data_IF_837773890802
#
_entry.id   IF_837773890802
#
_cell.length_a   1.000
_cell.length_b   1.000
_cell.length_c   1.000
_cell.angle_alpha   90.00
_cell.angle_beta   90.00
_cell.angle_gamma   90.00
#
_symmetry.space_group_name_H-M   'P 1'
#
loop_
_entity.id
_entity.type
_entity.pdbx_description
1 polymer ?
#
# COMPACT_ATOMS: atom_id res chain seq x y z
N UNK A 1 4.61 -5.90 18.82
CA UNK A 1 3.77 -5.32 17.91
C UNK A 1 4.84 -5.15 16.46
N UNK A 2 4.50 -5.67 15.62
CA UNK A 2 5.31 -6.09 14.18
C UNK A 2 4.71 -4.77 13.31
N UNK A 3 6.01 -4.69 12.73
CA UNK A 3 6.01 -3.43 12.12
C UNK A 3 6.47 -4.17 10.70
N UNK A 4 5.97 -3.40 9.47
CA UNK A 4 6.65 -3.80 7.77
C UNK A 4 6.49 -2.37 7.15
N UNK A 5 8.01 -2.47 6.58
CA UNK A 5 7.81 -1.48 5.14
C UNK A 5 6.63 -1.24 4.32
N UNK A 6 6.50 0.62 3.77
CA UNK A 6 5.55 0.33 2.74
C UNK A 6 5.77 -0.34 1.03
N UNK A 7 6.61 -0.38 1.06
CA UNK A 7 7.34 -1.52 0.45
C UNK A 7 6.72 -2.63 0.05
N UNK A 8 6.96 -3.29 1.33
CA UNK A 8 6.55 -5.13 1.70
C UNK A 8 5.14 -5.20 2.05
N UNK A 9 4.37 -4.37 2.56
CA UNK A 9 2.78 -3.88 2.76
C UNK A 9 2.06 -4.11 0.80
N UNK A 10 2.63 -2.71 0.07
CA UNK A 10 2.65 -2.64 -1.08
C UNK A 10 2.35 -3.87 -1.71
N UNK A 11 3.70 -4.68 -1.94
CA UNK A 11 3.65 -5.94 -2.61
C UNK A 11 2.99 -7.00 -1.98
N UNK A 12 2.53 -7.16 -0.39
CA UNK A 12 1.67 -8.03 -0.33
C UNK A 12 -0.13 -7.73 -0.53
N UNK A 13 -0.06 -6.37 -0.98
CA UNK A 13 -1.63 -5.82 -1.26
C UNK A 13 -1.44 -6.40 -2.93
N UNK A 14 -0.72 -6.19 -4.01
CA UNK A 14 -0.36 -6.88 -5.13
C UNK A 14 -0.64 -8.41 -5.24
N UNK A 15 -0.11 -8.79 -4.28
CA UNK A 15 -0.59 -10.39 -4.24
C UNK A 15 -2.02 -10.99 -4.17
N UNK A 16 -2.65 -9.84 -3.53
CA UNK A 16 -4.27 -10.50 -2.82
C UNK A 16 -5.10 -9.41 -4.09
N UNK A 17 -4.00 -9.05 -5.27
CA UNK A 17 -5.33 -8.75 -6.52
C UNK A 17 -4.98 -7.04 -6.28
N UNK A 18 -4.66 -6.51 -5.24
CA UNK A 18 -4.50 -5.16 -5.42
C UNK A 18 -3.66 -4.33 -6.56
N UNK A 19 -4.30 -2.69 -7.02
CA UNK A 19 -3.64 -2.60 -8.13
C UNK A 19 -3.01 -1.23 -7.85
N UNK A 20 -1.87 -0.76 -8.18
CA UNK A 20 -1.46 1.14 -7.90
C UNK A 20 -2.56 1.42 -8.84
N UNK A 21 -3.75 2.31 -8.46
CA UNK A 21 -4.07 3.36 -9.26
C UNK A 21 -2.97 4.71 -9.37
N UNK A 22 -2.44 5.21 -8.29
CA UNK A 22 -1.70 6.11 -8.28
C UNK A 22 -1.33 6.72 -7.62
N UNK A 23 0.02 7.52 -7.17
CA UNK A 23 0.83 8.04 -6.22
C UNK A 23 0.73 9.39 -6.36
N UNK A 24 -0.12 9.69 -4.99
CA UNK A 24 0.48 11.14 -4.41
C UNK A 24 1.41 11.21 -3.58
N UNK A 25 2.45 12.09 -3.70
CA UNK A 25 2.99 12.59 -2.72
C UNK A 25 3.96 11.28 -2.59
N UNK A 26 3.97 10.91 -0.98
CA UNK A 26 4.69 9.53 -0.61
C UNK A 26 3.79 8.11 -0.20
N UNK A 27 2.28 8.78 -0.87
CA UNK A 27 1.32 8.46 -0.54
C UNK A 27 1.13 7.49 -1.99
N UNK A 28 0.66 5.43 -1.99
CA UNK A 28 0.18 5.12 -3.06
C UNK A 28 -0.95 4.64 -3.04
N UNK A 29 -1.97 4.64 -3.84
CA UNK A 29 -3.09 4.32 -3.72
C UNK A 29 -3.12 3.04 -4.34
N UNK A 30 -3.71 2.20 -3.78
CA UNK A 30 -4.33 0.98 -4.46
C UNK A 30 -5.88 1.10 -4.30
N UNK A 31 -6.24 0.05 -5.26
CA UNK A 31 -8.05 -0.23 -5.77
C UNK A 31 -7.74 -1.91 -6.02
N UNK A 32 -8.87 -2.27 -5.84
CA UNK A 32 -9.08 -3.66 -6.36
C UNK A 32 -10.48 -3.50 -7.88
N UNK A 33 -10.52 -4.52 -8.57
CA UNK A 33 -11.24 -4.72 -9.45
C UNK A 33 -12.55 -5.22 -9.05
N UNK A 34 -13.83 -4.15 -9.18
CA UNK A 34 -15.08 -4.73 -8.62
C UNK A 34 -15.25 -4.05 -6.92
N UNK A 35 -14.44 -3.04 -6.26
CA UNK A 35 -14.23 -2.94 -5.11
C UNK A 35 -14.16 -1.38 -4.63
N UNK A 36 -14.85 -0.85 -4.38
CA UNK A 36 -14.64 0.67 -4.47
C UNK A 36 -14.01 0.88 -3.10
N UNK A 37 -13.45 -0.16 -2.62
CA UNK A 37 -12.55 0.80 -1.67
C UNK A 37 -11.33 0.76 -1.63
N UNK A 38 -10.45 2.14 -1.38
CA UNK A 38 -9.29 2.70 -1.81
C UNK A 38 -8.14 1.97 -0.68
N UNK A 39 -7.57 2.24 -0.82
CA UNK A 39 -5.78 1.65 0.18
C UNK A 39 -4.81 2.85 -0.18
N UNK A 40 -4.31 4.03 0.91
CA UNK A 40 -3.22 4.37 1.22
C UNK A 40 -2.51 4.47 2.06
N UNK A 41 -1.35 3.64 1.40
CA UNK A 41 -0.04 3.04 1.81
C UNK A 41 1.05 4.11 1.67
N UNK A 42 1.35 4.72 2.52
CA UNK A 42 2.85 5.81 2.96
C UNK A 42 4.32 4.88 2.86
N UNK A 43 4.88 6.01 2.04
CA UNK A 43 5.72 4.43 1.74
C UNK A 43 7.17 6.43 1.82
N UNK A 44 7.96 5.75 2.99
CA UNK A 44 8.64 7.16 3.07
C UNK A 44 10.06 6.00 3.17
N UNK A 45 10.50 5.67 1.76
CA UNK A 45 11.93 5.02 1.84
C UNK A 45 11.70 4.01 2.75
N UNK A 46 12.89 3.71 4.05
CA UNK A 46 12.95 2.26 4.88
C UNK A 46 12.08 2.49 5.92
N UNK A 47 10.94 3.47 6.07
CA UNK A 47 10.77 3.76 7.57
C UNK A 47 9.37 2.58 7.30
N UNK A 48 9.23 1.90 8.37
CA UNK A 48 8.17 0.95 8.44
C UNK A 48 6.90 1.70 8.68
N UNK A 49 5.92 0.77 8.71
CA UNK A 49 4.37 1.20 8.77
C UNK A 49 4.35 0.17 10.30
N UNK A 50 3.71 0.68 11.38
CA UNK A 50 3.02 -0.01 12.35
C UNK A 50 1.35 -0.77 12.16
N UNK A 51 1.82 -2.00 12.57
CA UNK A 51 0.35 -2.55 12.49
C UNK A 51 -0.20 -2.89 13.61
#
# INVERSE_FOLDING_TARGET
MKSISGKKFAKILERHGWELLRIQGSHHIYCQPDNPTRISVPIHGNQDLKI
#
